data_IF_640025962310
#
_entry.id   IF_640025962310
#
_cell.length_a   1.000
_cell.length_b   1.000
_cell.length_c   1.000
_cell.angle_alpha   90.00
_cell.angle_beta   90.00
_cell.angle_gamma   90.00
#
_symmetry.space_group_name_H-M   'P 1'
#
loop_
_entity.id
_entity.type
_entity.pdbx_description
1 polymer ?
#
# COMPACT_ATOMS: atom_id res chain seq x y z
N UNK A 1 31.88 21.74 11.34
CA UNK A 1 31.62 21.90 9.55
C UNK A 1 30.47 20.45 9.74
N UNK A 2 29.36 20.21 8.86
CA UNK A 2 28.58 19.48 9.07
C UNK A 2 29.23 18.43 7.43
N UNK A 3 28.67 17.08 7.87
CA UNK A 3 29.34 16.34 6.51
C UNK A 3 28.58 16.05 5.66
N UNK A 4 28.09 15.97 4.55
CA UNK A 4 27.51 15.78 3.39
C UNK A 4 26.56 14.61 3.53
N UNK A 5 25.35 14.18 4.31
CA UNK A 5 24.80 12.98 4.17
C UNK A 5 25.11 12.47 3.10
N UNK A 6 25.04 11.10 3.23
CA UNK A 6 25.13 9.79 1.73
C UNK A 6 23.88 9.75 1.36
N UNK A 7 23.97 9.20 0.02
CA UNK A 7 22.58 9.13 -0.08
C UNK A 7 21.55 7.70 0.08
N UNK A 8 22.67 6.61 0.92
CA UNK A 8 21.72 5.72 1.22
C UNK A 8 21.12 6.51 2.79
N UNK A 9 22.01 7.17 3.87
CA UNK A 9 20.71 7.89 4.62
C UNK A 9 19.87 8.69 4.54
N UNK A 10 20.17 9.62 3.12
CA UNK A 10 18.90 10.29 3.13
C UNK A 10 17.50 9.60 2.31
N UNK A 11 17.62 8.04 1.48
CA UNK A 11 17.21 7.17 0.90
C UNK A 11 16.04 6.42 2.35
N UNK A 12 17.07 6.11 3.38
CA UNK A 12 16.22 5.54 4.90
C UNK A 12 15.74 6.60 5.30
N UNK A 13 16.00 7.85 5.54
CA UNK A 13 15.24 9.15 6.19
C UNK A 13 13.59 9.28 5.44
N UNK A 14 14.23 9.50 4.46
CA UNK A 14 13.31 9.38 3.21
C UNK A 14 12.19 8.73 3.28
N UNK A 15 12.27 7.47 3.23
CA UNK A 15 11.42 6.18 3.41
C UNK A 15 10.86 5.95 4.96
N UNK A 16 11.55 6.23 5.65
CA UNK A 16 11.36 6.17 7.33
C UNK A 16 10.16 7.31 7.54
N UNK A 17 10.20 8.06 7.21
CA UNK A 17 9.58 9.65 7.92
C UNK A 17 8.61 10.04 6.83
N UNK A 18 8.16 9.20 5.77
CA UNK A 18 6.87 9.77 5.25
C UNK A 18 6.08 9.49 5.13
N UNK A 19 4.43 10.07 5.13
CA UNK A 19 3.58 10.40 5.62
C UNK A 19 2.54 9.30 4.96
N UNK A 20 3.41 9.08 3.37
CA UNK A 20 2.97 7.81 3.13
C UNK A 20 2.95 6.29 3.56
N UNK A 21 2.41 5.54 3.60
CA UNK A 21 2.73 4.11 3.90
C UNK A 21 3.68 3.20 2.93
N UNK A 22 4.80 3.23 3.63
CA UNK A 22 6.03 2.55 2.94
C UNK A 22 6.14 1.01 3.50
N UNK A 23 6.19 -0.22 2.79
CA UNK A 23 6.71 -1.49 3.89
C UNK A 23 6.67 -2.08 2.41
N UNK A 24 7.61 -2.93 3.10
CA UNK A 24 8.11 -4.16 1.80
C UNK A 24 7.87 -6.04 2.82
N UNK A 25 7.71 -6.38 2.24
CA UNK A 25 7.25 -7.87 2.55
C UNK A 25 7.85 -8.87 1.52
N UNK A 26 8.58 -10.14 2.04
CA UNK A 26 9.44 -10.45 1.52
C UNK A 26 8.45 -11.39 0.64
N UNK A 27 9.41 -12.79 0.16
CA UNK A 27 8.62 -14.13 -0.62
C UNK A 27 7.44 -14.40 -0.49
N UNK A 28 7.79 -14.58 0.68
CA UNK A 28 6.38 -15.48 1.57
C UNK A 28 5.57 -14.27 2.17
N UNK A 29 5.14 -13.03 2.00
CA UNK A 29 4.41 -12.31 2.48
C UNK A 29 4.50 -11.68 3.14
N UNK A 30 5.42 -11.79 4.13
CA UNK A 30 6.23 -11.76 5.75
C UNK A 30 6.44 -10.36 5.44
N UNK A 31 5.99 -9.28 6.16
CA UNK A 31 6.43 -8.01 6.57
C UNK A 31 7.69 -7.66 7.06
N UNK A 32 8.83 -6.98 6.00
CA UNK A 32 9.80 -6.57 6.97
C UNK A 32 11.07 -5.42 7.10
N UNK A 33 9.80 -4.49 6.37
CA UNK A 33 10.00 -2.96 6.41
C UNK A 33 8.47 -2.75 6.49
N UNK A 34 8.38 -1.30 7.58
CA UNK A 34 7.43 -0.66 8.36
C UNK A 34 7.89 0.79 9.23
N UNK A 35 7.28 1.59 8.06
CA UNK A 35 7.69 3.10 8.15
C UNK A 35 6.50 4.40 8.92
N UNK A 36 6.75 5.18 9.43
CA UNK A 36 5.99 5.89 10.52
C UNK A 36 4.98 6.20 9.65
N UNK A 37 4.50 6.07 8.13
CA UNK A 37 3.38 6.29 7.26
C UNK A 37 2.60 5.03 7.71
N UNK A 38 2.95 4.28 7.77
CA UNK A 38 2.42 2.57 7.98
C UNK A 38 2.01 2.67 9.20
N UNK A 39 2.65 3.33 10.34
CA UNK A 39 2.07 3.38 11.57
C UNK A 39 1.12 4.28 11.78
N UNK A 40 0.68 4.99 11.35
CA UNK A 40 -0.26 6.54 11.49
C UNK A 40 -1.47 6.03 10.63
N UNK A 41 -1.55 4.82 9.39
CA UNK A 41 -2.21 4.66 8.39
C UNK A 41 -3.60 3.95 8.75
N UNK A 42 -2.00 2.60 9.72
CA UNK A 42 -2.83 1.37 9.92
C UNK A 42 -3.02 1.06 11.49
N UNK A 43 -2.44 1.61 12.50
CA UNK A 43 -2.37 2.01 13.43
C UNK A 43 -1.95 0.66 13.95
N UNK A 44 -0.97 0.00 13.50
CA UNK A 44 0.07 -0.82 13.75
C UNK A 44 1.29 -0.72 14.15
N UNK A 45 2.08 -0.62 15.31
CA UNK A 45 3.63 -0.28 15.51
C UNK A 45 4.09 -1.14 14.63
N UNK A 46 5.61 -0.53 14.09
CA UNK A 46 6.63 -1.67 13.51
C UNK A 46 6.94 -2.59 14.15
N UNK A 47 6.95 -2.27 16.00
CA UNK A 47 7.15 -3.79 16.24
C UNK A 47 5.98 -4.89 16.20
N UNK A 48 5.05 -4.31 16.37
CA UNK A 48 3.83 -5.21 15.70
C UNK A 48 3.26 -5.99 14.65
N UNK A 49 4.03 -5.03 13.71
CA UNK A 49 3.59 -5.24 12.15
C UNK A 49 5.06 -6.60 11.91
N UNK A 50 6.26 -5.84 11.68
CA UNK A 50 7.69 -6.34 11.39
C UNK A 50 7.41 -8.33 11.87
N UNK A 51 7.46 -8.96 10.98
CA UNK A 51 7.49 -10.32 10.63
C UNK A 51 6.16 -11.22 10.68
N UNK A 52 4.75 -10.05 10.52
CA UNK A 52 3.62 -10.78 10.06
C UNK A 52 3.27 -10.95 9.07
N UNK A 53 2.25 -11.66 8.51
CA UNK A 53 2.02 -11.61 7.36
C UNK A 53 1.08 -10.21 7.03
N UNK A 54 0.79 -10.41 5.58
CA UNK A 54 0.21 -9.07 4.67
C UNK A 54 -1.07 -9.22 4.80
N UNK A 55 -1.54 -10.62 5.21
CA UNK A 55 -3.11 -9.98 6.04
C UNK A 55 -3.50 -9.17 7.06
N UNK A 56 -2.60 -8.93 7.65
CA UNK A 56 -2.74 -7.87 8.67
C UNK A 56 -3.40 -6.58 8.41
N UNK A 57 -3.42 -6.34 7.37
CA UNK A 57 -4.17 -5.18 6.44
C UNK A 57 -4.84 -5.53 5.34
N UNK A 58 -5.16 -6.63 4.92
CA UNK A 58 -5.53 -7.06 3.88
C UNK A 58 -7.26 -7.69 4.25
N UNK A 59 -8.46 -7.12 3.76
CA UNK A 59 -9.91 -7.89 4.21
C UNK A 59 -9.94 -8.97 4.34
N UNK A 60 -10.29 -10.31 5.03
CA UNK A 60 -10.34 -11.58 4.79
C UNK A 60 -10.79 -11.95 3.71
N UNK A 61 -11.92 -11.59 3.34
CA UNK A 61 -12.93 -11.62 2.22
C UNK A 61 -12.32 -11.43 0.76
N UNK A 62 -10.62 -11.02 0.66
CA UNK A 62 -9.88 -10.32 -0.58
C UNK A 62 -8.50 -11.58 -0.61
N UNK A 63 -8.18 -12.00 0.87
CA UNK A 63 -7.15 -12.88 1.36
C UNK A 63 -6.66 -13.65 0.24
N UNK A 64 -7.75 -14.65 -0.35
CA UNK A 64 -7.18 -15.77 -1.36
C UNK A 64 -6.93 -15.01 -2.50
N UNK A 65 -7.72 -13.96 -3.37
CA UNK A 65 -7.16 -12.58 -4.55
C UNK A 65 -6.04 -12.42 -4.13
N UNK A 66 -5.61 -11.90 -3.28
CA UNK A 66 -4.53 -11.22 -3.07
C UNK A 66 -3.49 -12.60 -2.65
N UNK A 67 -4.03 -13.36 -2.48
CA UNK A 67 -2.04 -13.98 -2.22
C UNK A 67 -2.17 -15.03 -4.13
N UNK A 68 -3.29 -15.19 -4.81
CA UNK A 68 -2.96 -16.09 -6.05
C UNK A 68 -2.20 -14.90 -6.69
N UNK A 69 -2.75 -13.66 -6.60
CA UNK A 69 -1.54 -12.40 -7.24
C UNK A 69 -0.63 -12.74 -7.22
N UNK A 70 -0.23 -12.53 -5.83
CA UNK A 70 1.21 -12.64 -4.83
C UNK A 70 2.37 -13.61 -5.71
N UNK A 71 1.48 -14.88 -5.49
CA UNK A 71 2.79 -16.02 -5.65
C UNK A 71 2.71 -15.34 -7.22
N UNK A 72 2.10 -15.45 -7.84
CA UNK A 72 2.35 -14.81 -9.60
C UNK A 72 3.05 -13.94 -9.68
N UNK A 73 3.33 -12.60 -9.02
CA UNK A 73 4.39 -11.78 -9.42
C UNK A 73 6.16 -12.25 -8.91
N UNK A 74 5.66 -12.80 -8.02
CA UNK A 74 6.98 -13.85 -7.03
C UNK A 74 7.27 -14.85 -7.88
N UNK A 75 6.66 -15.68 -8.87
CA UNK A 75 7.16 -16.48 -9.94
C UNK A 75 7.56 -15.38 -11.18
N UNK A 76 6.94 -15.03 -11.53
CA UNK A 76 7.47 -13.55 -12.72
C UNK A 76 8.52 -13.01 -12.71
N UNK A 77 8.24 -12.12 -11.56
CA UNK A 77 9.32 -10.74 -11.31
C UNK A 77 9.10 -9.80 -11.93
N UNK A 78 7.29 -9.71 -12.55
CA UNK A 78 6.76 -8.79 -12.81
C UNK A 78 5.53 -8.40 -12.74
N UNK A 79 4.71 -7.36 -12.60
CA UNK A 79 3.43 -6.75 -12.81
C UNK A 79 2.81 -5.75 -13.60
N UNK A 80 2.05 -5.77 -13.79
CA UNK A 80 1.50 -4.66 -14.97
C UNK A 80 1.31 -3.55 -13.98
N UNK A 81 0.81 -3.66 -12.91
CA UNK A 81 0.33 -1.99 -11.71
C UNK A 81 2.38 -1.73 -10.86
N UNK A 82 3.41 -2.26 -11.19
CA UNK A 82 5.00 -1.64 -11.46
C UNK A 82 5.04 -0.12 -11.77
N UNK A 83 3.99 0.34 -12.67
CA UNK A 83 4.06 1.57 -13.56
C UNK A 83 2.52 2.09 -12.75
N UNK A 84 1.63 1.27 -12.93
CA UNK A 84 0.43 2.05 -12.50
C UNK A 84 -0.11 2.02 -10.87
N UNK A 85 -1.05 3.20 -11.00
CA UNK A 85 -1.61 2.92 -9.29
C UNK A 85 -2.68 1.73 -9.02
N UNK A 86 -2.56 1.51 -8.26
CA UNK A 86 -4.12 -0.11 -8.14
C UNK A 86 -4.42 0.94 -6.65
N UNK A 87 -5.70 0.30 -6.91
CA UNK A 87 -6.77 0.77 -5.95
C UNK A 87 -6.90 -0.13 -5.11
N UNK A 88 -6.86 -0.34 -3.33
CA UNK A 88 -7.67 -1.72 -3.39
C UNK A 88 -8.22 -0.96 -1.31
N UNK A 89 -9.14 -1.78 -0.90
CA UNK A 89 -9.58 -1.14 0.39
C UNK A 89 -8.81 -2.33 1.41
N UNK A 90 -8.20 -1.68 2.36
CA UNK A 90 -7.49 -2.13 3.15
C UNK A 90 -7.91 -2.01 4.99
N UNK A 91 -7.32 -2.91 6.02
CA UNK A 91 -7.86 -2.89 7.72
C UNK A 91 -6.92 -2.36 7.78
N UNK A 92 -7.16 -1.43 9.31
CA UNK A 92 -6.45 -0.57 10.25
C UNK A 92 -6.74 -1.92 11.29
N UNK A 93 -6.00 -1.80 12.63
CA UNK A 93 -5.72 -2.29 13.19
C UNK A 93 -6.97 -2.51 14.56
N UNK A 94 -7.92 -1.17 14.39
CA UNK A 94 -9.48 -1.21 14.76
C UNK A 94 -10.37 -1.83 14.39
N UNK A 95 -9.86 -3.15 13.19
CA UNK A 95 -11.28 -3.52 12.28
C UNK A 95 -11.74 -2.28 11.01
N UNK A 96 -11.44 -1.01 11.02
CA UNK A 96 -12.22 -0.44 10.26
C UNK A 96 -11.73 -0.77 8.51
N UNK A 97 -12.87 -0.41 7.65
CA UNK A 97 -11.90 -0.57 6.29
C UNK A 97 -11.32 0.96 5.91
N UNK A 98 -10.60 1.21 5.35
CA UNK A 98 -9.99 2.13 4.37
C UNK A 98 -9.98 1.71 2.94
N UNK A 99 -10.14 3.04 2.08
CA UNK A 99 -9.81 3.15 0.59
C UNK A 99 -8.05 4.16 0.53
N UNK A 100 -7.81 2.93 0.07
CA UNK A 100 -5.94 2.99 -0.40
C UNK A 100 -6.33 2.73 -2.24
N UNK A 101 -4.89 4.07 -2.90
CA UNK A 101 -3.99 3.40 -3.56
C UNK A 101 -2.59 3.53 -3.28
N UNK A 102 -1.79 2.93 -4.20
CA UNK A 102 -0.30 2.49 -3.84
C UNK A 102 -0.37 2.16 -5.32
N UNK A 103 1.19 2.07 -5.32
CA UNK A 103 2.47 1.61 -6.10
C UNK A 103 3.25 0.62 -5.98
N UNK A 104 3.75 -0.10 -6.91
CA UNK A 104 4.57 -1.21 -5.80
C UNK A 104 5.58 -1.48 -6.91
N UNK A 105 6.71 -1.79 -6.17
CA UNK A 105 8.09 -1.92 -6.35
C UNK A 105 8.98 -3.74 -6.14
N UNK A 106 9.12 -3.98 -7.34
CA UNK A 106 9.88 -5.10 -7.40
C UNK A 106 11.05 -4.91 -6.84
N UNK A 107 11.23 -5.68 -5.90
CA UNK A 107 13.28 -5.59 -5.27
C UNK A 107 13.42 -6.77 -5.15
N UNK A 108 14.50 -6.53 -6.22
CA UNK A 108 15.38 -7.79 -7.04
C UNK A 108 16.74 -7.74 -6.18
N UNK A 109 17.29 -8.94 -6.10
CA UNK A 109 18.95 -8.74 -5.76
C UNK A 109 19.49 -8.22 -7.47
N UNK A 110 21.11 -8.42 -7.26
CA UNK A 110 21.77 -7.68 -8.21
C UNK A 110 21.81 -9.02 -9.40
N UNK A 111 21.71 -10.44 -8.65
CA UNK A 111 20.98 -11.81 -9.93
C UNK A 111 20.11 -11.61 -10.58
N UNK A 112 19.30 -10.99 -10.52
CA UNK A 112 17.82 -10.70 -10.56
C UNK A 112 16.94 -11.64 -9.86
N UNK A 113 17.06 -11.82 -8.58
CA UNK A 113 16.29 -12.89 -8.03
C UNK A 113 15.71 -11.91 -7.43
N UNK A 114 13.73 -12.51 -7.42
CA UNK A 114 13.08 -11.58 -6.57
C UNK A 114 13.31 -12.00 -5.31
N UNK A 115 13.33 -10.61 -4.09
CA UNK A 115 13.53 -10.66 -2.79
C UNK A 115 12.01 -10.69 -1.94
N UNK A 116 11.21 -9.57 -2.86
CA UNK A 116 9.95 -9.21 -2.26
C UNK A 116 9.39 -8.08 -3.20
N UNK A 117 8.16 -7.54 -2.90
CA UNK A 117 7.49 -6.29 -3.10
C UNK A 117 7.45 -4.83 -2.34
N UNK A 118 7.94 -4.09 -2.32
CA UNK A 118 7.96 -2.79 -1.72
C UNK A 118 6.55 -1.88 -2.16
N UNK A 119 5.24 -1.42 -1.31
CA UNK A 119 4.12 -0.94 -1.56
C UNK A 119 4.48 0.44 -0.90
N UNK A 120 4.16 1.41 -1.74
CA UNK A 120 4.19 3.07 -1.15
C UNK A 120 2.64 3.27 -1.16
N UNK A 121 1.76 3.88 -0.25
CA UNK A 121 0.20 3.49 0.09
C UNK A 121 -0.53 4.65 0.59
N UNK A 122 -1.25 5.40 0.01
CA UNK A 122 -1.84 6.48 0.22
C UNK A 122 -3.51 6.44 0.77
N UNK A 123 -3.95 6.56 2.12
CA UNK A 123 -5.21 6.39 1.95
C UNK A 123 -5.86 7.51 1.38
N UNK A 124 -6.53 7.48 0.75
CA UNK A 124 -7.90 7.97 -0.54
C UNK A 124 -9.11 8.05 0.41
N UNK A 125 -9.55 7.49 1.61
CA UNK A 125 -11.02 7.08 1.84
C UNK A 125 -12.08 8.76 1.97
N UNK A 126 -11.03 9.95 2.01
CA UNK A 126 -11.79 11.25 2.38
C UNK A 126 -12.06 11.47 0.45
N UNK A 127 -11.21 11.57 -0.33
CA UNK A 127 -11.49 11.71 -1.84
C UNK A 127 -12.32 10.61 -1.88
N UNK A 128 -12.19 9.55 -1.84
CA UNK A 128 -13.63 8.33 -2.26
C UNK A 128 -14.84 8.82 -2.01
N UNK A 129 -15.15 9.13 -0.28
CA UNK A 129 -16.10 9.98 -0.15
C UNK A 129 -16.92 11.02 -0.94
N UNK A 130 -15.88 11.84 -0.91
CA UNK A 130 -16.28 13.08 -1.78
C UNK A 130 -16.51 12.75 -3.30
N UNK A 131 -16.04 11.88 -4.07
CA UNK A 131 -15.89 11.53 -5.17
C UNK A 131 -17.90 10.78 -5.22
N UNK A 132 -17.98 10.33 -4.06
CA UNK A 132 -18.86 8.95 -4.30
C UNK A 132 -20.46 10.23 -4.07
N UNK A 133 -20.53 11.23 -2.83
CA UNK A 133 -21.15 12.34 -2.40
C UNK A 133 -21.42 12.76 -4.21
N UNK A 134 -20.50 13.70 -4.82
CA UNK A 134 -20.72 14.17 -6.05
C UNK A 134 -21.10 13.31 -6.97
N UNK A 135 -21.08 12.22 -7.09
CA UNK A 135 -21.68 11.41 -8.31
C UNK A 135 -23.13 10.89 -8.00
N UNK A 136 -23.11 11.28 -6.25
CA UNK A 136 -25.03 10.69 -6.04
C UNK A 136 -25.63 12.09 -6.54
N UNK A 137 -25.26 13.23 -5.83
CA UNK A 137 -25.35 14.89 -6.10
C UNK A 137 -26.34 14.53 -7.64
N UNK A 138 -24.73 14.64 -8.70
CA UNK A 138 -25.33 14.47 -10.04
C UNK A 138 -26.35 13.29 -10.44
N UNK A 139 -26.51 12.68 -10.15
CA UNK A 139 -27.43 11.75 -10.21
C UNK A 139 -28.82 11.96 -9.86
N UNK A 140 -29.07 12.87 -8.88
CA UNK A 140 -29.74 13.48 -8.37
C UNK A 140 -29.98 14.81 -9.25
N UNK A 141 -29.63 15.53 -9.20
CA UNK A 141 -30.02 16.66 -10.50
C UNK A 141 -30.03 15.94 -11.81
N UNK A 142 -29.75 15.14 -12.46
CA UNK A 142 -29.77 14.38 -13.67
C UNK A 142 -31.49 13.78 -13.75
N UNK A 143 -31.79 13.27 -12.23
CA UNK A 143 -32.86 12.38 -12.14
C UNK A 143 -34.59 13.73 -12.71
N UNK A 144 -33.91 15.06 -12.03
CA UNK A 144 -34.62 15.96 -11.82
C UNK A 144 -35.00 16.75 -13.26
N UNK A 145 -33.55 16.90 -13.84
CA UNK A 145 -33.88 16.99 -15.64
C UNK A 145 -34.75 16.54 -16.23
N UNK A 146 -34.87 15.20 -15.95
CA UNK A 146 -35.48 13.92 -16.59
C UNK A 146 -36.67 14.04 -16.59
N UNK A 147 -37.73 14.64 -16.02
CA UNK A 147 -39.10 15.23 -15.59
C UNK A 147 -39.83 16.28 -16.38
#
# INVERSE_FOLDING_TARGET
>A
MQETPTEEWLAGMIVTASSDAIMFSDREGIIRLWNSGSERMFGFTAAEALGQSLDLIIPENLRGRHWDGYARVMDSGSSRYSTEMLAAPALRKDGTRISTEFSMVMVKDESGVMLGVAAIIRDVSARWQREKELKERLRVLEAKKGV
#
